data_IF_171375655172
#
_entry.id   IF_171375655172
#
_cell.length_a   1.000
_cell.length_b   1.000
_cell.length_c   1.000
_cell.angle_alpha   90.00
_cell.angle_beta   90.00
_cell.angle_gamma   90.00
#
_symmetry.space_group_name_H-M   'P 1'
#
loop_
_entity.id
_entity.type
_entity.pdbx_description
1 polymer ?
#
# COMPACT_ATOMS: atom_id res chain seq x y z
N UNK A 1 -7.07 15.99 11.01
CA UNK A 1 -7.15 16.95 9.96
C UNK A 1 -7.82 16.79 8.60
N UNK A 2 -8.37 17.91 8.75
CA UNK A 2 -9.55 17.40 7.04
C UNK A 2 -9.94 19.29 6.30
N UNK A 3 -9.87 19.17 4.90
CA UNK A 3 -9.70 20.16 4.15
C UNK A 3 -11.36 20.58 3.70
N UNK A 4 -11.76 21.42 3.22
CA UNK A 4 -12.53 21.26 2.27
C UNK A 4 -12.09 20.85 0.66
N UNK A 5 -13.03 19.54 -0.03
CA UNK A 5 -13.01 19.41 -0.88
C UNK A 5 -12.26 20.14 -2.10
N UNK A 6 -13.00 21.34 -2.21
CA UNK A 6 -12.85 22.39 -3.12
C UNK A 6 -11.46 22.80 -3.63
N UNK A 7 -10.89 23.32 -2.17
CA UNK A 7 -9.61 23.94 -1.86
C UNK A 7 -8.31 23.25 -1.69
N UNK A 8 -8.48 21.66 -2.02
CA UNK A 8 -7.30 21.00 -2.47
C UNK A 8 -7.33 20.54 -3.47
N UNK A 9 -5.98 20.81 -3.96
CA UNK A 9 -5.78 20.52 -5.60
C UNK A 9 -5.41 19.39 -5.82
N UNK A 10 -5.88 18.53 -6.95
CA UNK A 10 -5.66 17.15 -7.03
C UNK A 10 -4.45 17.08 -8.26
N UNK A 11 -3.49 16.33 -8.21
CA UNK A 11 -2.39 16.20 -9.37
C UNK A 11 -2.39 14.49 -9.57
N UNK A 12 -1.23 13.84 -10.37
CA UNK A 12 -1.69 12.80 -10.67
C UNK A 12 -1.28 12.03 -9.67
N UNK A 13 -0.72 12.03 -8.68
CA UNK A 13 -0.18 11.27 -7.42
C UNK A 13 -1.32 11.42 -6.31
N UNK A 14 -2.60 12.00 -6.56
CA UNK A 14 -3.74 12.58 -5.45
C UNK A 14 -3.65 13.92 -5.22
N UNK A 15 -3.78 14.14 -4.02
CA UNK A 15 -4.52 15.79 -3.66
C UNK A 15 -2.64 16.30 -3.13
N UNK A 16 -3.33 17.38 -3.49
CA UNK A 16 -1.46 18.32 -3.49
C UNK A 16 -1.31 18.84 -2.20
N UNK A 17 -1.12 17.80 -1.01
CA UNK A 17 -0.82 17.91 0.63
C UNK A 17 0.48 17.57 0.86
N UNK A 18 1.26 17.95 1.77
CA UNK A 18 2.82 17.94 2.03
C UNK A 18 2.47 16.07 1.76
N UNK A 19 3.78 15.38 1.47
CA UNK A 19 3.91 14.10 1.57
C UNK A 19 4.44 13.60 3.10
N UNK A 20 4.46 12.28 3.62
CA UNK A 20 4.93 11.86 4.15
C UNK A 20 6.10 10.69 4.03
N UNK A 21 7.73 10.88 4.79
CA UNK A 21 8.48 10.09 3.97
C UNK A 21 9.01 9.41 5.33
N UNK A 22 8.51 8.24 5.03
CA UNK A 22 9.20 6.82 6.29
C UNK A 22 10.79 6.61 5.92
N UNK A 23 11.49 7.26 6.54
CA UNK A 23 13.54 6.79 6.32
C UNK A 23 13.32 5.21 7.08
N UNK A 24 14.15 4.31 6.08
CA UNK A 24 14.50 2.92 7.12
C UNK A 24 15.75 3.62 7.98
N UNK A 25 15.57 2.82 9.05
CA UNK A 25 16.80 2.83 10.07
C UNK A 25 17.82 2.07 9.66
N UNK A 26 19.14 3.27 9.52
CA UNK A 26 20.41 2.85 8.76
C UNK A 26 20.56 2.41 7.22
N UNK A 27 19.03 3.34 6.45
CA UNK A 27 19.23 3.17 5.58
C UNK A 27 18.71 4.76 5.16
N UNK A 28 19.39 6.10 5.48
CA UNK A 28 18.78 7.32 5.10
C UNK A 28 18.57 7.50 3.85
N UNK A 29 18.93 7.03 3.03
CA UNK A 29 18.87 6.87 1.46
C UNK A 29 17.66 6.15 1.04
N UNK A 30 17.17 4.89 1.70
CA UNK A 30 16.11 4.37 1.44
C UNK A 30 14.45 4.82 2.40
N UNK A 31 13.69 5.54 1.30
CA UNK A 31 12.80 6.29 1.68
C UNK A 31 11.39 5.71 0.89
N UNK A 32 10.26 5.21 1.86
CA UNK A 32 9.01 4.75 1.25
C UNK A 32 8.08 6.27 1.52
N UNK A 33 7.37 6.87 0.33
CA UNK A 33 7.19 8.11 0.32
C UNK A 33 5.60 7.86 -0.03
N UNK A 34 4.75 8.25 0.64
CA UNK A 34 3.13 8.03 1.03
C UNK A 34 2.62 9.53 0.10
N UNK A 35 2.60 9.66 -0.82
CA UNK A 35 1.55 10.50 -1.08
C UNK A 35 0.39 10.84 -0.95
N UNK A 36 -0.07 12.53 -1.17
CA UNK A 36 -1.67 12.55 -0.80
C UNK A 36 -2.83 11.53 -1.44
N UNK A 37 -2.75 10.62 -2.23
CA UNK A 37 -3.15 9.56 -3.11
C UNK A 37 -3.38 8.31 -2.17
N UNK A 38 -2.52 8.13 -0.92
CA UNK A 38 -2.02 7.29 -0.14
C UNK A 38 -2.27 7.98 1.52
N UNK A 39 -2.34 9.47 1.62
CA UNK A 39 -2.57 10.10 2.80
C UNK A 39 -3.42 10.55 2.97
N UNK A 40 -4.70 11.14 1.75
CA UNK A 40 -5.82 11.73 2.12
C UNK A 40 -7.09 10.95 1.60
N UNK A 41 -8.13 11.04 2.49
CA UNK A 41 -9.36 9.96 2.19
C UNK A 41 -10.49 11.26 2.01
N UNK A 42 -11.28 11.04 0.90
CA UNK A 42 -12.80 11.91 0.34
C UNK A 42 -13.94 11.03 1.55
N UNK A 43 -14.53 12.44 2.16
CA UNK A 43 -15.79 12.00 2.97
C UNK A 43 -16.71 12.92 2.18
N UNK A 44 -17.81 12.36 1.39
CA UNK A 44 -18.59 13.07 1.71
C UNK A 44 -19.84 12.74 1.56
N UNK A 45 -20.86 13.83 3.08
CA UNK A 45 -22.19 13.72 3.23
C UNK A 45 -23.00 14.61 2.34
N UNK A 46 -23.94 14.55 3.24
CA UNK A 46 -25.27 15.53 2.96
C UNK A 46 -25.08 17.08 2.77
N UNK A 47 -23.96 17.43 3.76
CA UNK A 47 -23.92 18.87 4.50
C UNK A 47 -22.19 18.98 4.23
N UNK A 48 -21.44 18.11 4.39
CA UNK A 48 -20.14 18.28 3.67
C UNK A 48 -19.03 17.35 2.42
N UNK A 49 -18.63 18.25 2.29
CA UNK A 49 -17.11 17.07 1.19
C UNK A 49 -15.64 17.72 1.35
N UNK A 50 -15.36 17.39 2.08
CA UNK A 50 -13.92 16.92 2.44
C UNK A 50 -12.66 16.01 2.12
N UNK A 51 -11.75 16.29 1.95
CA UNK A 51 -10.41 15.54 2.64
C UNK A 51 -9.64 15.42 3.45
N UNK A 52 -9.61 14.35 4.39
CA UNK A 52 -9.25 14.25 5.95
C UNK A 52 -7.85 13.03 5.48
N UNK A 53 -6.91 13.26 6.52
CA UNK A 53 -5.97 12.85 6.76
C UNK A 53 -6.29 11.19 6.83
N UNK A 54 -5.81 10.11 6.62
CA UNK A 54 -6.46 9.06 6.73
C UNK A 54 -5.11 8.26 7.29
N UNK A 55 -4.72 9.01 8.21
CA UNK A 55 -3.14 8.62 9.95
C UNK A 55 -4.08 8.99 10.47
N UNK A 56 -4.24 7.90 11.71
CA UNK A 56 -4.89 8.41 12.96
C UNK A 56 -4.41 7.92 13.73
N UNK A 57 -4.29 8.17 15.42
CA UNK A 57 -3.93 7.99 16.71
C UNK A 57 -4.36 6.24 16.65
N UNK A 58 -2.98 5.93 16.94
CA UNK A 58 -3.35 4.15 17.88
C UNK A 58 -3.28 4.23 18.83
N UNK A 59 -3.78 5.04 20.13
CA UNK A 59 -4.52 5.08 21.60
C UNK A 59 -5.86 3.89 21.33
N UNK A 60 -6.31 4.07 20.85
CA UNK A 60 -7.75 3.87 19.99
C UNK A 60 -7.51 1.91 20.08
N UNK A 61 -5.95 1.37 20.41
CA UNK A 61 -5.71 -0.25 20.01
C UNK A 61 -5.55 -0.86 21.08
N UNK A 62 -5.70 -0.16 21.99
CA UNK A 62 -5.74 -0.42 23.59
C UNK A 62 -4.34 -1.32 24.19
N UNK A 63 -3.20 -1.46 24.00
CA UNK A 63 -1.72 -2.15 24.38
C UNK A 63 -0.80 -1.60 24.03
N UNK A 64 0.07 -2.18 24.96
CA UNK A 64 1.85 -1.59 24.95
C UNK A 64 2.57 -2.86 23.70
N UNK A 65 2.28 -3.66 23.31
CA UNK A 65 2.24 -4.32 22.44
C UNK A 65 1.82 -4.19 20.77
N UNK A 66 1.51 -3.19 20.44
CA UNK A 66 1.29 -3.09 19.49
C UNK A 66 2.57 -2.01 18.37
N UNK A 67 3.07 -2.22 17.28
CA UNK A 67 3.85 -1.45 16.76
C UNK A 67 3.61 0.11 16.92
N UNK A 68 4.61 0.56 16.78
CA UNK A 68 4.18 2.88 17.05
C UNK A 68 4.00 2.42 15.54
N UNK A 69 4.10 2.24 14.99
CA UNK A 69 3.30 2.56 13.33
C UNK A 69 2.76 1.25 12.53
N UNK A 70 1.98 1.62 12.06
CA UNK A 70 0.79 0.48 11.35
C UNK A 70 1.00 1.18 9.67
N UNK A 71 0.96 0.34 9.29
CA UNK A 71 0.86 0.62 8.00
C UNK A 71 -0.84 -0.15 7.16
N UNK A 72 -1.64 0.45 6.84
CA UNK A 72 -2.47 0.14 6.49
C UNK A 72 -3.10 -0.24 5.08
N UNK A 73 -4.04 -0.88 5.09
CA UNK A 73 -4.23 -0.88 3.08
C UNK A 73 -4.46 0.35 2.48
N UNK A 74 -5.41 1.29 2.82
CA UNK A 74 -5.21 2.47 2.34
C UNK A 74 -3.71 3.38 1.64
N UNK A 75 -2.58 2.82 2.51
CA UNK A 75 -1.43 3.80 2.58
C UNK A 75 -0.89 2.98 1.21
N UNK A 76 -0.93 1.24 1.48
CA UNK A 76 -0.63 0.34 0.84
C UNK A 76 -1.31 0.18 -0.70
N UNK A 77 -2.21 0.78 -1.17
CA UNK A 77 -2.67 1.26 -2.43
C UNK A 77 -2.07 1.65 -3.99
N UNK A 78 -1.82 0.99 -4.54
CA UNK A 78 -1.09 1.26 -6.22
C UNK A 78 0.68 1.23 -5.45
N UNK A 79 1.28 0.79 -4.79
CA UNK A 79 2.61 0.41 -3.98
C UNK A 79 2.73 -0.98 -4.41
N UNK A 80 4.00 -1.50 -5.21
CA UNK A 80 4.45 -2.33 -5.28
C UNK A 80 5.25 -3.31 -4.12
N UNK A 81 4.74 -4.36 -3.45
CA UNK A 81 5.68 -4.43 -2.24
C UNK A 81 6.20 -6.06 -2.81
N UNK A 82 7.36 -6.20 -2.12
CA UNK A 82 8.12 -7.46 -2.12
C UNK A 82 8.61 -8.12 -1.32
N UNK A 83 7.66 -9.24 -0.37
CA UNK A 83 8.33 -10.05 0.31
C UNK A 83 9.30 -11.25 -0.16
N UNK A 84 10.66 -10.91 0.31
CA UNK A 84 11.60 -11.93 0.09
C UNK A 84 11.82 -12.54 1.49
N UNK A 85 11.39 -13.71 1.60
CA UNK A 85 11.78 -14.76 3.39
C UNK A 85 12.77 -15.24 3.26
N UNK A 86 13.25 -15.74 1.50
CA UNK A 86 15.29 -15.98 2.10
C UNK A 86 15.70 -15.60 2.49
N UNK A 87 15.93 -14.01 2.44
CA UNK A 87 16.34 -12.88 2.95
C UNK A 87 15.66 -12.13 3.83
N UNK A 88 14.94 -12.36 4.61
CA UNK A 88 14.08 -11.44 5.26
C UNK A 88 13.95 -9.60 4.93
N UNK A 89 13.70 -10.02 4.02
CA UNK A 89 13.32 -7.97 3.33
C UNK A 89 12.20 -8.22 2.95
N UNK A 90 11.54 -6.50 3.08
CA UNK A 90 10.77 -5.86 2.60
C UNK A 90 11.67 -4.99 1.24
N UNK A 91 10.98 -5.09 0.07
CA UNK A 91 10.86 -4.39 -1.21
C UNK A 91 10.20 -3.67 -1.69
N UNK A 92 9.86 -1.94 -1.73
CA UNK A 92 8.77 -1.32 -1.52
C UNK A 92 9.18 -0.33 -3.13
N UNK A 93 8.31 0.06 -3.69
CA UNK A 93 8.47 0.87 -4.81
C UNK A 93 7.90 2.49 -4.51
N UNK A 94 7.49 2.83 -3.30
CA UNK A 94 6.45 4.00 -3.03
C UNK A 94 5.33 4.19 -4.44
N UNK A 95 4.42 5.27 -3.90
CA UNK A 95 3.21 5.40 -5.35
C UNK A 95 3.81 5.25 -6.75
N UNK A 96 2.91 4.08 -7.21
CA UNK A 96 3.29 3.47 -8.63
C UNK A 96 2.86 5.16 -9.43
N UNK A 97 1.72 5.68 -9.02
CA UNK A 97 1.07 6.89 -9.95
C UNK A 97 2.46 8.00 -9.87
N UNK A 98 3.82 7.99 -9.44
CA UNK A 98 5.16 8.82 -9.59
C UNK A 98 5.12 8.56 -10.99
N UNK A 99 5.27 6.74 -11.39
CA UNK A 99 5.67 6.42 -12.72
C UNK A 99 4.62 6.30 -13.24
N UNK A 100 3.43 7.07 -13.67
CA UNK A 100 2.28 7.45 -14.23
C UNK A 100 1.53 5.59 -14.50
N UNK A 101 1.46 4.81 -13.84
CA UNK A 101 0.69 3.43 -13.77
C UNK A 101 0.12 2.97 -12.32
N UNK A 102 -0.43 2.61 -12.14
CA UNK A 102 -1.33 1.71 -11.58
C UNK A 102 -0.74 0.33 -11.34
N UNK A 103 -1.62 -0.33 -9.96
CA UNK A 103 -1.96 -1.51 -9.36
C UNK A 103 -2.71 -2.71 -10.27
N UNK A 104 -3.84 -1.88 -11.07
CA UNK A 104 -4.91 -2.22 -12.06
C UNK A 104 -3.85 -2.48 -13.62
N UNK A 105 -2.40 -1.91 -13.47
CA UNK A 105 -2.39 -2.13 -15.02
C UNK A 105 -1.48 -3.11 -14.95
N UNK A 106 -0.75 -3.95 -14.13
CA UNK A 106 -0.14 -4.88 -13.65
C UNK A 106 -1.29 -6.64 -14.07
N UNK A 107 -0.77 -7.67 -15.16
CA UNK A 107 -1.31 -8.66 -15.65
C UNK A 107 -0.87 -9.57 -14.96
N UNK A 108 -1.32 -10.27 -13.97
CA UNK A 108 -1.39 -11.09 -13.50
C UNK A 108 -1.74 -12.44 -13.87
N UNK A 109 -0.88 -13.42 -13.91
CA UNK A 109 -1.23 -14.49 -14.73
C UNK A 109 -0.84 -16.04 -13.93
N UNK A 110 -2.26 -16.07 -13.82
CA UNK A 110 -2.67 -17.00 -12.72
C UNK A 110 -2.47 -18.55 -13.95
N UNK A 111 -1.26 -19.08 -13.27
CA UNK A 111 -0.86 -20.38 -13.90
C UNK A 111 -1.94 -21.56 -12.76
N UNK A 112 -3.03 -21.94 -13.42
CA UNK A 112 -3.70 -22.83 -12.96
C UNK A 112 -3.24 -24.45 -13.33
N UNK A 113 -2.32 -25.03 -13.17
CA UNK A 113 -1.38 -25.64 -13.15
C UNK A 113 -0.79 -26.30 -11.92
N UNK A 114 -0.43 -25.00 -10.82
CA UNK A 114 0.51 -25.57 -9.74
C UNK A 114 -1.08 -26.02 -8.11
N UNK A 115 -1.19 -27.35 -8.32
CA UNK A 115 -2.12 -27.62 -7.26
C UNK A 115 -1.48 -27.46 -5.60
N UNK A 116 -0.22 -27.26 -5.76
CA UNK A 116 0.28 -26.24 -4.33
C UNK A 116 0.18 -25.01 -4.62
N UNK A 117 -0.13 -24.20 -3.64
CA UNK A 117 -0.52 -22.60 -3.52
C UNK A 117 0.77 -21.88 -3.56
N UNK A 118 1.20 -21.82 -4.92
CA UNK A 118 1.92 -21.03 -5.55
C UNK A 118 1.05 -19.20 -6.07
N UNK A 119 1.51 -18.29 -5.53
CA UNK A 119 0.70 -17.08 -5.26
C UNK A 119 1.14 -16.22 -6.71
N UNK A 120 0.51 -16.31 -7.88
CA UNK A 120 0.21 -15.72 -9.20
C UNK A 120 0.96 -14.50 -9.18
N UNK A 121 2.25 -14.55 -10.05
CA UNK A 121 2.94 -13.29 -10.15
C UNK A 121 2.55 -12.78 -11.61
N UNK A 122 2.91 -11.26 -11.75
CA UNK A 122 2.81 -10.75 -13.08
C UNK A 122 3.93 -10.91 -13.75
N UNK A 123 3.84 -12.07 -15.04
CA UNK A 123 5.21 -12.15 -15.85
C UNK A 123 6.36 -11.63 -15.79
N UNK A 124 7.37 -12.16 -14.78
CA UNK A 124 8.48 -12.38 -15.16
C UNK A 124 9.30 -14.14 -14.92
N UNK A 125 9.84 -14.50 -15.51
CA UNK A 125 10.22 -16.55 -15.45
C UNK A 125 11.24 -16.70 -14.72
N UNK A 126 11.73 -15.85 -13.75
CA UNK A 126 12.61 -16.31 -12.77
C UNK A 126 12.47 -16.53 -11.66
N UNK A 127 11.30 -15.99 -10.51
CA UNK A 127 11.22 -16.26 -9.44
C UNK A 127 10.60 -17.33 -8.79
N UNK A 128 11.50 -17.60 -7.56
CA UNK A 128 11.37 -18.75 -6.59
C UNK A 128 10.17 -18.55 -5.64
N UNK A 129 9.85 -19.50 -5.71
CA UNK A 129 8.50 -19.19 -4.09
C UNK A 129 9.10 -18.59 -3.10
N UNK A 130 9.55 -18.56 -2.50
CA UNK A 130 10.52 -17.32 -1.68
C UNK A 130 10.23 -16.14 -1.61
N UNK A 131 9.74 -15.82 -2.94
CA UNK A 131 9.56 -14.18 -3.11
C UNK A 131 8.19 -13.70 -4.02
N UNK A 132 7.36 -13.10 -3.28
CA UNK A 132 6.41 -12.66 -3.42
C UNK A 132 6.27 -11.68 -3.66
N UNK A 133 5.42 -11.12 -4.64
CA UNK A 133 5.37 -9.39 -5.09
C UNK A 133 3.55 -9.48 -5.46
N UNK A 134 3.04 -8.44 -4.47
CA UNK A 134 1.66 -7.77 -4.37
C UNK A 134 1.67 -6.52 -4.63
N UNK A 135 0.29 -6.24 -5.39
CA UNK A 135 0.17 -4.81 -5.53
C UNK A 135 -1.45 -5.15 -4.99
N UNK A 136 -1.15 -3.88 -3.98
CA UNK A 136 -2.86 -3.38 -3.13
C UNK A 136 -3.80 -2.83 -4.07
N UNK A 137 -4.60 -3.38 -4.42
CA UNK A 137 -6.10 -2.66 -5.60
C UNK A 137 -6.94 -2.55 -4.87
N UNK A 138 -7.71 -3.34 -3.65
CA UNK A 138 -8.45 -2.96 -2.80
C UNK A 138 -8.50 -3.67 -1.64
N UNK A 139 -8.86 -3.58 -0.21
CA UNK A 139 -9.22 -4.26 0.89
C UNK A 139 -9.59 -5.74 0.82
N UNK A 140 -10.50 -6.20 -0.52
CA UNK A 140 -10.55 -7.61 -0.81
C UNK A 140 -9.70 -8.46 -1.25
N UNK A 141 -8.28 -7.55 -1.46
CA UNK A 141 -7.14 -8.08 -2.16
C UNK A 141 -6.11 -8.66 -0.79
N UNK A 142 -6.50 -7.90 0.40
CA UNK A 142 -5.73 -7.94 1.62
C UNK A 142 -6.57 -9.15 2.23
N UNK A 143 -7.80 -9.20 2.46
CA UNK A 143 -8.35 -10.55 3.16
C UNK A 143 -8.03 -12.22 2.20
N UNK A 144 -7.81 -11.81 0.89
CA UNK A 144 -7.15 -13.29 0.51
C UNK A 144 -5.81 -13.24 0.92
N UNK A 145 -5.13 -12.17 1.00
CA UNK A 145 -3.92 -12.56 1.38
C UNK A 145 -3.66 -13.17 2.98
N UNK A 146 -4.38 -12.30 3.48
CA UNK A 146 -4.68 -12.92 5.75
C UNK A 146 -4.84 -14.50 5.30
N UNK A 147 -6.11 -14.90 4.40
CA UNK A 147 -6.70 -16.27 4.12
C UNK A 147 -6.04 -17.09 3.42
N UNK A 148 -4.32 -16.50 2.94
CA UNK A 148 -3.34 -17.76 2.19
C UNK A 148 -2.08 -17.28 2.92
N UNK A 149 -2.72 -16.42 3.82
CA UNK A 149 -1.30 -16.42 4.89
C UNK A 149 -1.43 -17.28 6.68
N UNK A 150 -2.28 -17.75 6.91
CA UNK A 150 -2.93 -18.86 7.61
C UNK A 150 -2.59 -19.78 7.73
N UNK A 151 -1.59 -20.21 6.57
CA UNK A 151 -0.77 -21.65 6.99
C UNK A 151 0.14 -22.13 7.76
#
# INVERSE_FOLDING_TARGET
MCYVAKDVEITNVGQAVPTVDLVVEGHDDVVWRICGSNSMVRITTKDDDVWCLGIRDGEALGTYELPAIIIGGYQLKDNLLQFDLESNRLGFSSSLLLQGTTCANFTFTSDTTVTNAETILPHSNNWRASKAKYCFVSLLFFLIFLSTLSI
#
